data_IF_237888896073
#
_entry.id   IF_237888896073
#
_cell.length_a   1.000
_cell.length_b   1.000
_cell.length_c   1.000
_cell.angle_alpha   90.00
_cell.angle_beta   90.00
_cell.angle_gamma   90.00
#
_symmetry.space_group_name_H-M   'P 1'
#
loop_
_entity.id
_entity.type
_entity.pdbx_description
1 polymer ?
#
# COMPACT_ATOMS: atom_id res chain seq x y z
N UNK A 1 -23.42 37.84 9.18
CA UNK A 1 -23.03 37.87 10.28
C UNK A 1 -21.88 37.94 10.65
N UNK A 2 -21.48 38.97 10.77
CA UNK A 2 -19.97 39.25 10.48
C UNK A 2 -19.43 38.37 11.63
N UNK A 3 -18.00 37.50 11.43
CA UNK A 3 -17.44 36.88 12.46
C UNK A 3 -15.81 37.40 12.79
N UNK A 4 -16.22 37.81 13.66
CA UNK A 4 -15.06 38.72 14.66
C UNK A 4 -13.83 38.12 15.09
N UNK A 5 -12.67 37.81 13.94
CA UNK A 5 -11.28 37.34 14.33
C UNK A 5 -11.16 37.53 15.82
N UNK A 6 -10.79 36.56 16.30
CA UNK A 6 -10.15 37.06 17.81
C UNK A 6 -8.64 37.19 17.82
N UNK A 7 -8.84 38.53 18.45
CA UNK A 7 -7.44 39.39 18.46
C UNK A 7 -6.50 38.95 19.30
N UNK A 8 -6.91 38.68 20.64
CA UNK A 8 -6.39 37.83 21.58
C UNK A 8 -5.88 36.02 21.64
N UNK A 9 -4.50 36.48 21.81
CA UNK A 9 -4.03 35.12 21.30
C UNK A 9 -3.24 33.86 22.67
N UNK A 10 -3.70 34.44 23.43
CA UNK A 10 -3.25 33.95 24.96
C UNK A 10 -4.07 32.83 24.97
N UNK A 11 -3.36 31.81 25.66
CA UNK A 11 -3.21 30.37 26.33
C UNK A 11 -4.41 30.21 27.19
N UNK A 12 -5.77 29.73 26.56
CA UNK A 12 -6.75 29.57 27.29
C UNK A 12 -7.01 28.00 27.81
N UNK A 13 -7.35 27.55 28.38
CA UNK A 13 -7.31 26.16 28.43
C UNK A 13 -8.39 25.29 27.82
N UNK A 14 -8.91 23.87 27.59
CA UNK A 14 -9.54 23.33 26.79
C UNK A 14 -11.08 23.71 26.50
N UNK A 15 -11.11 24.91 25.58
CA UNK A 15 -12.31 25.20 24.92
C UNK A 15 -12.68 24.68 23.46
N UNK A 16 -14.08 24.21 23.75
CA UNK A 16 -14.35 23.44 22.35
C UNK A 16 -14.99 24.33 21.23
N UNK A 17 -13.92 24.65 20.45
CA UNK A 17 -13.97 25.53 19.47
C UNK A 17 -14.86 24.83 18.52
N UNK A 18 -16.28 24.99 18.72
CA UNK A 18 -17.32 25.07 17.43
C UNK A 18 -17.62 25.79 16.39
N UNK A 19 -17.65 26.66 16.62
CA UNK A 19 -18.21 28.34 15.66
C UNK A 19 -16.68 28.11 14.79
N UNK A 20 -15.57 27.72 15.72
CA UNK A 20 -14.00 28.39 14.88
C UNK A 20 -14.14 27.07 13.46
N UNK A 21 -14.71 25.33 14.70
CA UNK A 21 -14.87 24.77 12.91
C UNK A 21 -15.46 24.63 12.10
N UNK A 22 -16.59 25.32 13.18
CA UNK A 22 -17.63 25.31 11.72
C UNK A 22 -17.88 26.76 10.29
N UNK A 23 -17.01 27.72 10.60
CA UNK A 23 -16.47 28.50 9.79
C UNK A 23 -15.19 28.27 9.08
N UNK A 24 -14.22 27.33 9.40
CA UNK A 24 -13.27 26.60 9.03
C UNK A 24 -13.61 25.36 7.89
N UNK A 25 -14.47 24.98 8.16
CA UNK A 25 -15.39 24.00 6.60
C UNK A 25 -15.73 24.98 6.02
N UNK A 26 -16.77 26.29 6.05
CA UNK A 26 -17.14 27.06 5.06
C UNK A 26 -16.30 27.70 4.29
N UNK A 27 -15.15 28.07 4.99
CA UNK A 27 -13.78 28.71 3.91
C UNK A 27 -13.35 27.54 3.40
N UNK A 28 -13.83 26.56 3.74
CA UNK A 28 -12.50 25.16 2.74
C UNK A 28 -13.50 24.98 1.98
N UNK A 29 -14.90 24.62 2.05
CA UNK A 29 -16.21 24.75 0.83
C UNK A 29 -15.95 25.99 -0.30
N UNK A 30 -15.47 26.71 0.09
CA UNK A 30 -15.68 28.56 -0.68
C UNK A 30 -14.35 27.76 -1.08
N UNK A 31 -13.31 26.98 -1.19
CA UNK A 31 -11.93 27.08 -1.82
C UNK A 31 -10.58 27.00 -1.39
N UNK A 32 -10.87 27.73 -0.03
CA UNK A 32 -9.64 28.23 0.33
C UNK A 32 -8.46 26.97 0.88
N UNK A 33 -7.04 27.03 0.87
CA UNK A 33 -6.88 26.27 1.49
C UNK A 33 -6.51 25.64 3.34
N UNK A 34 -6.07 24.90 3.66
CA UNK A 34 -5.67 24.65 5.45
C UNK A 34 -4.52 25.83 5.94
N UNK A 35 -4.04 26.36 5.45
CA UNK A 35 -3.34 27.22 6.36
C UNK A 35 -4.07 28.98 5.93
N UNK A 36 -4.74 29.36 5.24
CA UNK A 36 -5.40 30.35 4.91
C UNK A 36 -6.95 30.13 5.56
N UNK A 37 -7.63 29.52 5.46
CA UNK A 37 -8.66 28.85 6.36
C UNK A 37 -8.48 28.78 7.92
N UNK A 38 -7.63 28.32 8.22
CA UNK A 38 -6.91 28.17 9.66
C UNK A 38 -6.48 29.34 10.45
N UNK A 39 -5.81 30.70 9.38
CA UNK A 39 -5.66 31.69 9.45
C UNK A 39 -6.49 33.14 9.97
N UNK A 40 -7.52 32.85 9.30
CA UNK A 40 -9.09 33.04 8.69
C UNK A 40 -9.72 33.21 10.26
N UNK A 41 -9.62 32.32 10.83
CA UNK A 41 -10.40 31.28 11.97
C UNK A 41 -9.69 31.81 13.34
N UNK A 42 -8.40 31.65 13.19
CA UNK A 42 -7.56 32.32 14.12
C UNK A 42 -7.21 30.88 15.36
N UNK A 43 -6.69 29.66 14.46
CA UNK A 43 -6.37 28.85 15.13
C UNK A 43 -4.85 28.47 13.95
N UNK A 44 -3.90 27.57 15.25
CA UNK A 44 -3.22 27.08 14.51
C UNK A 44 -3.42 26.09 13.42
N UNK A 45 -2.45 25.99 12.40
CA UNK A 45 -2.36 25.31 11.78
C UNK A 45 -2.76 23.51 11.69
N UNK A 46 -1.96 23.27 12.48
CA UNK A 46 -2.68 22.12 13.17
C UNK A 46 -3.61 21.41 13.30
N UNK A 47 -4.72 22.48 14.01
CA UNK A 47 -5.64 22.33 14.80
C UNK A 47 -6.48 22.41 13.29
N UNK A 48 -6.53 22.88 12.28
CA UNK A 48 -7.32 22.92 11.13
C UNK A 48 -7.02 21.57 10.41
N UNK A 49 -6.33 21.35 10.52
CA UNK A 49 -5.24 19.68 9.74
C UNK A 49 -6.11 18.32 10.72
N UNK A 50 -6.22 18.49 12.18
CA UNK A 50 -7.35 17.53 12.33
C UNK A 50 -8.52 17.64 12.45
N UNK A 51 -8.85 18.84 12.50
CA UNK A 51 -10.26 19.10 12.21
C UNK A 51 -10.90 18.16 10.67
N UNK A 52 -10.25 18.86 9.82
CA UNK A 52 -9.90 18.07 7.97
C UNK A 52 -10.02 16.46 8.38
N UNK A 53 -8.96 16.42 8.41
CA UNK A 53 -8.36 14.76 8.71
C UNK A 53 -8.68 13.98 9.67
N UNK A 54 -9.27 14.41 10.97
CA UNK A 54 -9.18 13.65 12.45
C UNK A 54 -8.06 13.97 13.11
N UNK A 55 -7.83 13.64 14.46
CA UNK A 55 -6.71 13.40 15.47
C UNK A 55 -6.29 12.18 14.88
N UNK A 56 -5.18 12.01 14.84
CA UNK A 56 -4.10 10.86 14.66
C UNK A 56 -3.89 10.37 15.98
N UNK A 57 -5.13 9.26 16.21
CA UNK A 57 -4.67 8.51 17.45
C UNK A 57 -4.27 7.12 16.64
N UNK A 58 -3.20 6.56 17.60
CA UNK A 58 -2.54 5.73 17.26
C UNK A 58 -3.51 4.18 16.79
N UNK A 59 -4.58 4.17 17.71
CA UNK A 59 -4.97 2.97 18.22
C UNK A 59 -7.17 2.70 18.11
N UNK A 60 -7.31 3.95 17.14
CA UNK A 60 -8.62 3.34 17.29
C UNK A 60 -9.44 3.52 15.40
N UNK A 61 -9.71 2.25 15.02
CA UNK A 61 -10.16 2.31 14.06
C UNK A 61 -11.56 2.39 14.04
N UNK A 62 -12.09 3.93 13.68
CA UNK A 62 -13.46 4.31 13.58
C UNK A 62 -13.63 3.81 12.16
N UNK A 63 -15.00 3.23 12.86
CA UNK A 63 -15.83 2.68 11.20
C UNK A 63 -15.82 3.68 10.42
N UNK A 64 -16.18 3.94 9.07
CA UNK A 64 -16.05 4.82 8.26
C UNK A 64 -17.53 6.11 8.67
N UNK A 65 -17.48 6.95 8.38
CA UNK A 65 -18.66 7.97 8.52
C UNK A 65 -19.62 7.33 7.63
N UNK A 66 -20.66 6.86 7.86
CA UNK A 66 -22.35 6.54 7.06
C UNK A 66 -22.10 7.56 6.41
N UNK A 67 -22.56 7.67 5.08
CA UNK A 67 -22.69 8.81 4.61
C UNK A 67 -24.18 9.27 4.65
N UNK A 68 -24.33 9.96 5.49
CA UNK A 68 -25.80 10.58 5.29
C UNK A 68 -26.51 10.76 3.83
N UNK A 69 -27.32 10.37 3.73
CA UNK A 69 -27.91 9.81 2.36
C UNK A 69 -29.12 11.18 2.22
N UNK A 70 -29.10 11.76 1.30
CA UNK A 70 -29.50 12.94 0.42
C UNK A 70 -31.10 12.63 1.02
N UNK A 71 -32.05 13.15 1.77
CA UNK A 71 -33.47 12.52 1.56
C UNK A 71 -34.09 13.37 0.29
N UNK A 72 -34.25 12.03 -0.56
CA UNK A 72 -35.20 12.62 -1.99
C UNK A 72 -35.31 11.49 -3.06
N UNK A 73 -33.90 10.61 -3.13
CA UNK A 73 -34.45 9.35 -3.84
C UNK A 73 -35.32 8.35 -3.60
N UNK A 74 -35.89 8.17 -4.00
CA UNK A 74 -36.69 7.10 -3.78
C UNK A 74 -36.45 6.22 -3.84
N UNK A 75 -35.98 4.95 -3.36
CA UNK A 75 -35.52 3.75 -3.19
C UNK A 75 -36.20 2.67 -3.59
N UNK A 76 -35.31 1.39 -4.37
CA UNK A 76 -35.91 0.76 -4.91
C UNK A 76 -36.89 -0.18 -3.85
N UNK A 77 -36.32 -0.40 -2.28
CA UNK A 77 -37.18 -0.75 -1.15
C UNK A 77 -37.92 0.24 -0.53
N UNK A 78 -38.95 -0.07 0.59
CA UNK A 78 -39.52 0.78 0.99
C UNK A 78 -38.61 0.69 2.37
N UNK A 79 -38.36 1.84 2.50
CA UNK A 79 -37.94 2.76 3.82
C UNK A 79 -38.56 2.59 5.27
N UNK A 80 -38.48 2.86 6.38
CA UNK A 80 -38.85 2.99 7.56
C UNK A 80 -39.91 3.98 7.32
N UNK A 81 -39.73 5.19 7.07
CA UNK A 81 -40.90 6.17 6.83
C UNK A 81 -42.06 5.39 6.02
N UNK A 82 -41.60 5.15 4.94
CA UNK A 82 -42.91 3.93 3.97
C UNK A 82 -43.53 3.49 5.17
N UNK A 83 -42.80 2.69 5.80
CA UNK A 83 -43.31 1.76 6.90
C UNK A 83 -44.09 2.32 7.87
N UNK A 84 -44.04 3.22 7.92
CA UNK A 84 -44.46 4.20 9.28
C UNK A 84 -45.97 4.44 8.77
N UNK A 85 -45.76 5.45 7.47
CA UNK A 85 -47.19 5.65 6.90
C UNK A 85 -48.00 4.44 6.20
N UNK A 86 -47.17 3.56 6.04
CA UNK A 86 -48.18 1.99 5.82
C UNK A 86 -49.41 1.91 6.80
N UNK A 87 -48.76 1.76 8.45
CA UNK A 87 -48.82 1.67 9.00
C UNK A 87 -50.25 2.90 10.08
N UNK A 88 -50.06 3.88 9.57
CA UNK A 88 -50.77 4.70 9.82
C UNK A 88 -52.18 5.03 8.94
N UNK A 89 -51.65 4.37 7.77
CA UNK A 89 -52.61 4.12 6.87
C UNK A 89 -53.48 3.48 6.95
N UNK A 90 -53.41 2.50 7.71
CA UNK A 90 -53.89 1.15 7.75
C UNK A 90 -55.27 1.54 9.22
N UNK A 91 -54.44 2.40 10.17
CA UNK A 91 -55.38 2.71 11.06
C UNK A 91 -56.29 3.26 10.76
N UNK A 92 -56.17 3.81 9.67
CA UNK A 92 -57.22 4.69 9.18
C UNK A 92 -58.41 4.38 8.22
N UNK A 93 -57.85 3.29 7.95
CA UNK A 93 -59.04 1.72 7.44
C UNK A 93 -58.04 2.46 5.59
N UNK A 94 -57.87 3.34 5.09
CA UNK A 94 -56.86 3.26 3.84
C UNK A 94 -57.16 1.63 3.07
N UNK A 95 -57.74 1.90 1.83
CA UNK A 95 -57.03 0.64 0.94
C UNK A 95 -55.48 0.47 0.63
N UNK A 96 -55.50 -0.48 0.38
CA UNK A 96 -53.75 -0.60 -0.14
C UNK A 96 -53.41 -0.20 -1.58
N UNK A 97 -54.27 0.67 -2.31
CA UNK A 97 -54.67 1.03 -3.91
C UNK A 97 -54.21 2.50 -3.23
N UNK A 98 -54.93 3.24 -2.09
CA UNK A 98 -54.76 4.37 -1.96
C UNK A 98 -53.14 4.51 -1.20
N UNK A 99 -53.04 3.65 -0.35
CA UNK A 99 -51.46 3.56 0.45
C UNK A 99 -50.61 3.40 -0.87
N UNK A 100 -50.55 2.75 -1.78
CA UNK A 100 -49.92 2.74 -2.88
C UNK A 100 -49.56 3.27 -3.85
N UNK A 101 -51.02 4.51 -3.97
CA UNK A 101 -50.83 5.73 -4.87
C UNK A 101 -49.88 7.05 -4.38
N UNK A 102 -50.41 6.89 -3.02
CA UNK A 102 -50.04 8.05 -1.88
C UNK A 102 -47.76 7.75 -1.79
N UNK A 103 -47.43 6.53 -1.63
CA UNK A 103 -46.14 6.16 -1.45
C UNK A 103 -45.49 6.47 -2.98
N UNK A 104 -46.05 6.44 -4.51
CA UNK A 104 -45.29 5.96 -5.41
C UNK A 104 -45.33 4.71 -5.98
N UNK A 105 -45.53 3.64 -5.09
CA UNK A 105 -45.76 2.02 -4.96
C UNK A 105 -46.66 1.43 -5.55
N UNK A 106 -46.03 -0.10 -6.50
CA UNK A 106 -47.38 -0.64 -7.15
C UNK A 106 -48.57 -1.36 -5.78
N UNK A 107 -49.47 -1.85 -5.69
CA UNK A 107 -50.29 -2.19 -5.01
C UNK A 107 -49.80 -3.38 -4.74
N UNK A 108 -49.33 -4.14 -5.49
CA UNK A 108 -48.62 -5.50 -5.20
C UNK A 108 -47.23 -5.22 -4.01
N UNK A 109 -46.70 -4.10 -3.95
CA UNK A 109 -45.51 -4.25 -3.06
C UNK A 109 -45.97 -3.83 -1.52
N UNK A 110 -47.20 -2.90 -1.79
CA UNK A 110 -48.03 -2.43 0.17
C UNK A 110 -48.59 -3.86 0.21
N UNK A 111 -49.42 -4.43 -0.76
CA UNK A 111 -50.13 -6.07 0.26
C UNK A 111 -49.07 -6.85 -0.03
N UNK A 112 -48.07 -7.39 -0.23
CA UNK A 112 -46.47 -8.22 0.10
C UNK A 112 -46.28 -7.66 1.26
N UNK A 113 -45.82 -6.38 1.30
CA UNK A 113 -45.22 -6.23 2.57
C UNK A 113 -46.13 -6.13 3.62
N UNK A 114 -47.64 -5.70 3.79
CA UNK A 114 -48.52 -5.55 4.88
C UNK A 114 -48.46 -7.18 5.09
N UNK A 115 -48.98 -8.21 4.15
CA UNK A 115 -48.87 -9.87 4.47
C UNK A 115 -48.00 -10.47 4.95
N UNK A 116 -46.61 -10.36 4.57
CA UNK A 116 -45.43 -10.59 5.42
C UNK A 116 -44.62 -10.30 6.48
N UNK A 117 -45.31 -9.38 7.20
CA UNK A 117 -44.90 -8.63 8.07
C UNK A 117 -46.49 -8.41 9.20
N UNK A 118 -47.37 -9.07 8.96
CA UNK A 118 -48.27 -9.29 9.91
C UNK A 118 -48.26 -9.96 11.09
N UNK A 119 -48.16 -9.49 12.58
CA UNK A 119 -48.23 -10.03 13.57
C UNK A 119 -49.40 -11.52 13.48
N UNK A 120 -48.52 -12.84 13.89
CA UNK A 120 -49.24 -13.86 13.59
C UNK A 120 -50.68 -13.86 14.86
N UNK A 121 -50.39 -13.53 16.27
CA UNK A 121 -51.56 -13.64 16.95
C UNK A 121 -52.50 -12.60 17.00
N UNK A 122 -52.56 -11.22 16.45
CA UNK A 122 -53.26 -10.43 16.39
C UNK A 122 -53.41 -9.70 14.97
N UNK A 123 -53.05 -10.54 14.20
CA UNK A 123 -52.87 -9.59 12.18
C UNK A 123 -52.37 -8.23 12.25
N UNK A 124 -51.94 -7.71 13.56
CA UNK A 124 -51.96 -6.52 13.19
C UNK A 124 -50.25 -5.99 12.53
N UNK A 125 -50.29 -4.98 11.55
CA UNK A 125 -49.10 -4.67 11.05
C UNK A 125 -47.89 -3.94 11.76
N UNK A 126 -46.76 -4.07 12.02
CA UNK A 126 -45.73 -3.95 12.46
C UNK A 126 -44.24 -2.89 12.52
N UNK A 127 -44.60 -1.66 12.36
CA UNK A 127 -43.76 -0.90 11.09
C UNK A 127 -41.94 -1.10 11.24
N UNK A 128 -41.93 -1.04 12.46
CA UNK A 128 -40.53 -1.48 13.31
C UNK A 128 -40.10 -2.35 13.05
N UNK A 129 -40.67 -3.64 13.47
CA UNK A 129 -40.15 -4.88 12.92
C UNK A 129 -40.26 -5.57 11.48
N UNK A 130 -40.95 -4.61 11.23
CA UNK A 130 -40.97 -5.21 9.63
C UNK A 130 -39.49 -4.77 9.02
N UNK A 131 -39.30 -3.34 9.42
CA UNK A 131 -37.85 -2.85 9.21
C UNK A 131 -37.00 -3.55 9.69
N UNK A 132 -36.93 -3.92 10.56
CA UNK A 132 -35.48 -4.69 11.36
C UNK A 132 -35.93 -6.40 10.52
N UNK A 133 -37.01 -6.84 9.91
CA UNK A 133 -36.99 -7.70 9.44
C UNK A 133 -36.30 -7.81 7.91
N UNK A 134 -36.28 -6.56 7.85
CA UNK A 134 -35.80 -6.12 6.32
C UNK A 134 -34.62 -6.34 6.37
N UNK A 135 -34.19 -5.31 7.68
CA UNK A 135 -32.60 -5.42 7.63
C UNK A 135 -31.61 -6.42 7.59
N UNK A 136 -32.57 -7.27 8.95
CA UNK A 136 -32.21 -8.91 8.69
C UNK A 136 -32.46 -9.91 7.69
N UNK A 137 -32.81 -9.60 6.52
CA UNK A 137 -32.74 -10.26 5.54
C UNK A 137 -31.97 -10.16 4.36
N UNK A 138 -31.45 -8.48 4.55
CA UNK A 138 -30.66 -7.69 3.69
C UNK A 138 -29.41 -8.40 3.07
N UNK A 139 -28.48 -8.69 4.16
CA UNK A 139 -27.52 -9.59 3.78
C UNK A 139 -27.55 -11.06 3.38
N UNK A 140 -27.25 -11.24 2.12
CA UNK A 140 -26.58 -12.15 1.34
C UNK A 140 -25.62 -12.80 1.28
N UNK A 141 -25.10 -12.83 1.88
CA UNK A 141 -23.29 -13.61 2.29
C UNK A 141 -23.12 -14.91 0.86
N UNK A 142 -22.56 -14.31 -0.06
CA UNK A 142 -22.57 -15.39 -0.56
C UNK A 142 -20.95 -15.87 -0.41
N UNK A 143 -20.75 -17.02 -0.38
CA UNK A 143 -19.22 -17.56 -0.37
C UNK A 143 -18.50 -17.01 -1.12
N UNK A 144 -17.15 -16.69 -1.01
CA UNK A 144 -16.49 -16.25 -2.29
C UNK A 144 -15.60 -17.22 -2.69
N UNK A 145 -15.22 -17.06 -3.94
CA UNK A 145 -14.43 -18.23 -4.99
C UNK A 145 -12.82 -18.44 -4.30
N UNK A 146 -12.54 -17.78 -3.17
CA UNK A 146 -11.40 -18.03 -2.48
C UNK A 146 -11.61 -19.26 -1.09
N UNK A 147 -12.82 -18.69 -0.45
CA UNK A 147 -13.47 -19.54 0.55
C UNK A 147 -14.13 -21.04 -0.42
N UNK A 148 -14.12 -20.69 -0.87
CA UNK A 148 -15.25 -22.32 -2.07
C UNK A 148 -13.83 -22.95 -2.61
N UNK A 149 -13.00 -22.47 -2.92
CA UNK A 149 -11.62 -23.17 -3.45
C UNK A 149 -10.40 -23.53 -2.97
N UNK A 150 -10.27 -24.56 -2.08
CA UNK A 150 -9.25 -25.09 -1.07
C UNK A 150 -7.77 -24.58 -1.69
N UNK A 151 -8.02 -25.22 -3.05
CA UNK A 151 -6.41 -25.38 -3.90
C UNK A 151 -6.42 -23.67 -4.40
N UNK A 152 -7.03 -23.24 -4.58
CA UNK A 152 -6.95 -21.70 -4.39
C UNK A 152 -6.59 -20.51 -3.34
N UNK A 153 -7.32 -20.98 -2.37
CA UNK A 153 -7.37 -20.56 -1.06
C UNK A 153 -5.48 -20.70 -0.72
N UNK A 154 -4.86 -21.97 -0.57
CA UNK A 154 -3.67 -22.60 -0.08
C UNK A 154 -2.67 -21.94 -1.17
N UNK A 155 -2.89 -21.93 -2.81
CA UNK A 155 -1.73 -21.26 -3.10
C UNK A 155 -1.94 -19.82 -2.83
N UNK A 156 -2.97 -18.94 -2.80
CA UNK A 156 -2.95 -17.64 -2.13
C UNK A 156 -1.58 -17.38 -1.04
N UNK A 157 -2.43 -18.52 -0.05
CA UNK A 157 -1.31 -18.16 1.51
C UNK A 157 -0.63 -18.59 1.56
N UNK A 158 0.35 -20.03 0.62
CA UNK A 158 1.63 -19.65 0.21
C UNK A 158 2.36 -19.05 -0.23
N UNK A 159 1.68 -17.89 -1.19
CA UNK A 159 2.19 -17.20 -1.51
C UNK A 159 2.62 -15.79 -1.29
N UNK A 160 1.71 -15.38 -0.16
CA UNK A 160 1.42 -14.33 0.84
C UNK A 160 2.42 -14.55 1.61
N UNK A 161 2.80 -15.75 1.94
CA UNK A 161 3.31 -16.28 2.87
C UNK A 161 5.01 -15.67 2.81
N UNK A 162 5.18 -15.84 0.91
CA UNK A 162 6.20 -15.72 0.76
C UNK A 162 6.33 -14.11 0.57
N UNK A 163 5.70 -13.38 1.10
CA UNK A 163 5.43 -11.88 0.79
C UNK A 163 5.01 -11.39 -1.14
N UNK A 164 4.65 -12.19 -1.45
CA UNK A 164 4.26 -11.87 -3.06
C UNK A 164 2.82 -10.89 -2.86
N UNK A 165 2.86 -10.04 -3.37
CA UNK A 165 1.67 -8.87 -3.96
C UNK A 165 0.29 -9.90 -4.54
N UNK A 166 -0.47 -9.56 -4.42
CA UNK A 166 -1.68 -9.80 -4.79
C UNK A 166 -1.65 -9.81 -6.26
N UNK A 167 -1.54 -8.52 -7.27
CA UNK A 167 -0.90 -8.81 -8.12
C UNK A 167 0.10 -9.91 -8.93
N UNK A 168 1.15 -9.69 -8.34
CA UNK A 168 2.08 -11.32 -8.61
C UNK A 168 1.70 -12.57 -8.42
N UNK A 169 0.80 -12.66 -7.22
CA UNK A 169 -0.03 -13.89 -7.11
C UNK A 169 -1.38 -14.46 -8.60
N UNK A 170 -1.65 -13.16 -8.74
CA UNK A 170 -2.98 -13.38 -9.62
C UNK A 170 -1.92 -14.04 -11.13
N UNK A 171 -1.07 -13.31 -11.50
CA UNK A 171 -0.36 -13.37 -12.61
C UNK A 171 0.23 -14.85 -12.39
N UNK A 172 0.73 -15.25 -11.68
CA UNK A 172 1.30 -16.61 -11.19
C UNK A 172 0.20 -17.51 -11.54
N UNK A 173 -0.89 -17.36 -10.87
CA UNK A 173 -1.84 -18.21 -11.06
C UNK A 173 -2.43 -18.40 -12.11
N UNK A 174 -2.75 -17.20 -13.23
CA UNK A 174 -2.73 -17.51 -14.69
C UNK A 174 -1.94 -18.29 -15.12
N UNK A 175 -0.94 -17.91 -15.34
CA UNK A 175 0.64 -18.94 -15.96
C UNK A 175 0.74 -20.16 -15.38
N UNK A 176 0.18 -20.54 -14.14
CA UNK A 176 0.69 -21.84 -13.70
C UNK A 176 -1.12 -23.04 -13.90
N UNK A 177 -1.88 -22.30 -14.35
CA UNK A 177 -3.29 -22.98 -14.70
C UNK A 177 -4.35 -22.42 -15.37
N UNK A 178 -3.57 -21.96 -16.81
CA UNK A 178 -4.37 -21.05 -17.67
C UNK A 178 -5.51 -22.43 -18.64
N UNK A 179 -5.45 -23.36 -18.20
CA UNK A 179 -7.01 -24.01 -18.78
C UNK A 179 -7.86 -23.53 -17.46
N UNK A 180 -7.58 -23.26 -16.29
CA UNK A 180 -8.92 -23.49 -15.12
C UNK A 180 -9.26 -22.22 -14.67
N UNK A 181 -10.41 -21.27 -15.13
CA UNK A 181 -10.49 -20.61 -14.93
C UNK A 181 -11.43 -20.41 -13.44
N UNK A 182 -11.23 -21.42 -12.37
CA UNK A 182 -11.43 -21.77 -11.16
C UNK A 182 -10.56 -20.75 -10.34
N UNK A 183 -9.41 -21.30 -10.67
CA UNK A 183 -7.96 -20.63 -10.35
C UNK A 183 -7.67 -19.24 -10.01
N UNK A 184 -8.27 -18.67 -11.47
CA UNK A 184 -8.08 -17.23 -11.35
C UNK A 184 -9.04 -16.07 -10.64
N UNK A 185 -8.52 -15.17 -10.42
CA UNK A 185 -8.72 -13.86 -9.75
C UNK A 185 -8.11 -13.19 -10.05
N UNK A 186 -9.13 -11.34 -9.71
CA UNK A 186 -8.11 -10.49 -9.69
C UNK A 186 -7.87 -9.98 -8.28
N UNK A 187 -6.61 -9.50 -8.12
CA UNK A 187 -6.05 -8.73 -6.96
C UNK A 187 -6.75 -8.08 -6.11
N UNK A 188 -7.57 -7.32 -6.69
CA UNK A 188 -8.64 -6.99 -5.55
C UNK A 188 -9.65 -7.91 -4.76
N UNK A 189 -9.89 -8.94 -5.49
CA UNK A 189 -10.84 -10.48 -5.10
C UNK A 189 -9.69 -10.82 -3.87
N UNK A 190 -8.65 -10.64 -4.17
CA UNK A 190 -7.61 -11.09 -2.52
C UNK A 190 -7.50 -10.13 -1.81
N UNK A 191 -7.46 -9.05 -1.87
CA UNK A 191 -7.37 -7.69 -0.69
C UNK A 191 -8.83 -7.85 -0.39
N UNK A 192 -9.88 -7.83 -0.83
CA UNK A 192 -11.33 -7.99 -0.24
C UNK A 192 -11.31 -9.48 0.84
N UNK A 193 -10.55 -10.64 0.01
CA UNK A 193 -10.44 -11.50 1.26
C UNK A 193 -9.50 -11.35 2.31
N UNK A 194 -8.87 -10.58 2.28
CA UNK A 194 -7.96 -9.97 3.52
C UNK A 194 -8.07 -8.92 4.63
N UNK A 195 -9.08 -7.98 4.00
CA UNK A 195 -9.64 -6.88 4.99
C UNK A 195 -10.92 -6.94 5.22
N UNK A 196 -11.80 -7.72 4.69
CA UNK A 196 -13.35 -7.58 4.80
C UNK A 196 -13.49 -9.15 5.94
N UNK A 197 -13.97 -8.73 7.13
CA UNK A 197 -13.99 -9.02 8.21
C UNK A 197 -15.29 -10.26 8.30
N UNK A 198 -16.22 -9.81 7.34
CA UNK A 198 -17.50 -10.97 7.18
C UNK A 198 -17.16 -11.73 6.18
N UNK A 199 -15.92 -11.67 5.40
CA UNK A 199 -15.77 -12.74 4.43
C UNK A 199 -15.09 -14.07 5.03
N UNK A 200 -14.05 -13.47 5.94
CA UNK A 200 -12.78 -14.79 6.99
C UNK A 200 -12.30 -16.05 5.63
N UNK A 201 -11.96 -15.41 4.50
CA UNK A 201 -11.16 -16.45 3.86
C UNK A 201 -10.15 -16.98 3.80
N UNK A 202 -9.31 -15.98 4.60
CA UNK A 202 -8.16 -16.05 4.42
C UNK A 202 -7.36 -15.79 6.30
N UNK A 203 -6.67 -15.72 6.80
CA UNK A 203 -5.65 -15.28 8.08
C UNK A 203 -5.85 -13.89 7.98
N UNK A 204 -6.07 -13.12 9.16
CA UNK A 204 -5.84 -11.78 9.33
C UNK A 204 -4.38 -11.66 9.18
N UNK A 205 -3.32 -12.23 10.21
CA UNK A 205 -2.03 -12.44 10.05
C UNK A 205 -1.53 -12.22 8.77
N UNK A 206 -1.68 -12.72 7.45
CA UNK A 206 -1.41 -12.25 6.26
C UNK A 206 -1.35 -10.85 5.98
N UNK A 207 -1.95 -9.79 6.41
CA UNK A 207 -2.06 -8.54 6.32
C UNK A 207 -0.81 -8.18 6.64
N UNK A 208 0.07 -8.36 7.81
CA UNK A 208 2.05 -8.45 7.88
C UNK A 208 2.54 -8.60 6.54
N UNK A 209 2.38 -9.22 5.35
CA UNK A 209 3.05 -10.25 4.81
C UNK A 209 2.46 -8.87 3.56
N UNK A 210 1.92 -8.21 3.19
CA UNK A 210 1.92 -7.01 2.58
C UNK A 210 2.68 -6.33 2.50
N UNK A 211 3.22 -5.36 1.05
CA UNK A 211 4.52 -4.61 1.09
C UNK A 211 4.38 -3.39 1.78
N UNK A 212 2.97 -2.80 2.04
CA UNK A 212 3.13 -1.75 2.78
C UNK A 212 2.04 -2.06 4.60
N UNK A 213 1.78 -1.92 5.36
CA UNK A 213 1.09 -1.77 6.61
C UNK A 213 0.67 -0.59 6.63
N UNK A 214 0.35 0.17 5.72
CA UNK A 214 0.13 1.53 5.87
C UNK A 214 -1.86 1.75 5.24
N UNK A 215 -1.93 2.26 6.30
CA UNK A 215 -3.69 2.46 5.90
C UNK A 215 -3.65 3.89 5.20
N UNK A 216 -3.31 4.64 4.56
CA UNK A 216 -2.79 5.90 3.99
C UNK A 216 -1.48 6.08 3.34
N UNK A 217 -1.61 6.77 2.23
CA UNK A 217 -0.78 6.99 1.30
C UNK A 217 -0.10 8.38 1.64
N UNK A 218 0.98 8.81 1.54
CA UNK A 218 2.32 9.63 2.15
C UNK A 218 2.10 10.50 1.11
N UNK A 219 2.50 12.01 1.66
CA UNK A 219 2.61 13.30 0.64
C UNK A 219 4.17 13.12 0.46
N UNK A 220 4.67 13.30 -0.84
CA UNK A 220 5.82 13.51 -1.21
C UNK A 220 6.97 14.40 -0.78
N UNK A 221 7.86 14.39 -0.25
CA UNK A 221 8.84 14.89 0.42
C UNK A 221 10.07 15.37 -1.03
N UNK A 222 10.18 17.44 -1.02
CA UNK A 222 11.36 17.31 -1.95
C UNK A 222 12.83 17.15 -1.46
N UNK A 223 13.41 16.72 -2.05
CA UNK A 223 14.56 16.36 -1.48
C UNK A 223 15.54 17.76 -1.84
N UNK A 224 16.31 18.33 -0.42
CA UNK A 224 17.05 19.22 -0.08
C UNK A 224 18.81 18.73 -0.56
N UNK A 225 19.47 19.56 -1.66
CA UNK A 225 20.64 19.34 -1.74
C UNK A 225 21.93 19.00 -1.14
N UNK A 226 22.41 17.96 -1.00
CA UNK A 226 24.01 17.99 -0.37
C UNK A 226 25.24 17.63 -1.49
N UNK A 227 26.14 17.98 -0.91
CA UNK A 227 27.10 18.66 -1.70
C UNK A 227 28.55 17.39 -1.58
N UNK A 228 29.25 17.61 -2.46
CA UNK A 228 30.05 16.02 -2.32
C UNK A 228 31.30 16.22 -1.04
N UNK A 229 32.27 14.63 -1.30
CA UNK A 229 32.52 14.58 -0.06
C UNK A 229 33.89 13.59 -0.45
N UNK A 230 34.50 13.41 -1.67
CA UNK A 230 35.76 12.86 -2.07
C UNK A 230 36.30 13.58 -2.75
N UNK A 231 37.88 12.68 -2.60
CA UNK A 231 39.02 13.30 -3.11
C UNK A 231 39.82 12.73 -4.15
N UNK A 232 39.01 11.93 -4.81
CA UNK A 232 39.66 11.37 -6.01
C UNK A 232 38.45 11.37 -7.17
N UNK A 233 39.25 11.86 -8.54
CA UNK A 233 38.66 11.98 -9.96
C UNK A 233 37.43 10.20 -10.48
N UNK A 234 36.70 11.28 -10.50
CA UNK A 234 35.41 10.30 -10.55
C UNK A 234 35.10 10.30 -12.06
N UNK A 235 34.56 8.61 -12.23
CA UNK A 235 33.99 7.97 -13.79
C UNK A 235 32.72 8.37 -13.33
N UNK A 236 32.08 9.78 -13.95
CA UNK A 236 30.73 10.08 -13.90
C UNK A 236 29.62 8.72 -14.47
N UNK A 237 28.14 8.71 -14.40
CA UNK A 237 27.53 7.89 -14.93
C UNK A 237 27.44 7.94 -16.66
N UNK A 238 27.49 9.31 -16.69
CA UNK A 238 27.64 10.26 -18.40
C UNK A 238 28.89 9.53 -19.11
N UNK A 239 29.88 8.72 -18.68
CA UNK A 239 30.66 8.53 -19.55
C UNK A 239 30.03 6.67 -19.52
N UNK A 240 29.61 6.08 -19.10
CA UNK A 240 28.97 4.96 -19.97
C UNK A 240 29.01 4.87 -21.14
N UNK A 241 29.48 3.31 -21.82
CA UNK A 241 28.76 3.46 -22.87
C UNK A 241 27.20 3.24 -23.19
N UNK A 242 26.71 3.44 -24.55
CA UNK A 242 24.94 3.72 -24.46
C UNK A 242 24.94 2.41 -24.49
N UNK A 243 24.95 1.12 -24.62
CA UNK A 243 24.73 -0.28 -24.41
C UNK A 243 24.27 0.01 -23.16
N UNK A 244 24.87 0.60 -21.82
CA UNK A 244 24.13 0.02 -20.34
C UNK A 244 22.90 0.69 -20.30
N UNK A 245 22.56 1.73 -20.79
CA UNK A 245 20.92 2.24 -20.67
C UNK A 245 19.61 1.36 -21.36
N UNK A 246 20.25 0.77 -22.84
CA UNK A 246 19.44 0.00 -23.20
C UNK A 246 19.05 -1.61 -22.00
N UNK A 247 19.45 -1.86 -20.53
CA UNK A 247 19.55 -2.70 -20.33
C UNK A 247 19.58 -4.01 -20.65
N UNK A 248 19.97 -4.31 -22.36
CA UNK A 248 19.90 -5.28 -22.81
C UNK A 248 21.02 -6.36 -22.69
N UNK A 249 21.91 -5.82 -22.30
CA UNK A 249 23.61 -6.33 -22.01
C UNK A 249 23.57 -6.41 -20.24
N UNK A 250 23.39 -8.39 -19.74
CA UNK A 250 23.66 -8.50 -18.42
C UNK A 250 25.06 -8.22 -17.91
N UNK A 251 25.22 -8.11 -16.99
CA UNK A 251 26.06 -7.61 -15.80
C UNK A 251 26.45 -6.25 -15.27
N UNK A 252 25.70 -5.55 -16.11
CA UNK A 252 26.20 -3.96 -14.92
C UNK A 252 24.72 -4.38 -13.97
N UNK A 253 25.74 -3.78 -12.82
CA UNK A 253 25.36 -3.67 -11.09
C UNK A 253 24.94 -2.05 -10.92
N UNK A 254 24.04 -2.22 -10.45
CA UNK A 254 23.54 -0.77 -9.24
C UNK A 254 23.90 -1.38 -7.63
N UNK A 255 24.23 -0.33 -7.01
CA UNK A 255 24.72 -0.82 -6.31
C UNK A 255 24.16 0.25 -4.64
N UNK A 256 23.86 0.08 -3.64
CA UNK A 256 23.16 0.95 -2.72
C UNK A 256 23.17 0.34 -1.08
N UNK A 257 23.29 0.73 0.15
CA UNK A 257 23.34 0.74 1.12
C UNK A 257 21.63 0.57 2.00
N UNK A 258 21.48 -0.31 2.42
CA UNK A 258 20.13 -0.30 3.34
C UNK A 258 20.89 -0.43 4.60
N UNK A 259 20.55 1.03 5.19
CA UNK A 259 21.02 1.36 6.82
C UNK A 259 20.08 0.84 7.83
N UNK A 260 20.73 0.39 8.72
CA UNK A 260 19.88 -0.03 9.78
C UNK A 260 19.39 0.91 11.12
N UNK A 261 19.58 0.84 12.45
CA UNK A 261 19.00 1.56 13.64
C UNK A 261 20.28 2.37 13.85
N UNK A 262 20.00 3.97 13.82
CA UNK A 262 21.00 4.71 14.39
C UNK A 262 21.83 4.80 13.33
N UNK A 263 22.11 4.08 12.10
CA UNK A 263 23.13 4.59 11.12
C UNK A 263 24.13 3.74 11.83
N UNK A 264 24.06 2.79 12.85
CA UNK A 264 25.33 1.69 13.23
C UNK A 264 25.38 0.53 12.11
N UNK A 265 24.48 -0.45 11.60
CA UNK A 265 24.58 -1.19 10.48
C UNK A 265 24.29 -0.90 9.44
N UNK A 266 24.74 -2.07 8.67
CA UNK A 266 24.05 -1.82 7.23
C UNK A 266 24.14 -3.42 6.47
N UNK A 267 23.19 -3.39 5.08
CA UNK A 267 23.64 -4.28 4.37
C UNK A 267 23.54 -3.90 2.68
N UNK A 268 24.41 -3.77 2.01
CA UNK A 268 24.72 -3.84 0.20
C UNK A 268 24.34 -4.42 -0.37
N UNK A 269 23.42 -3.71 -1.21
CA UNK A 269 22.87 -4.59 -1.79
C UNK A 269 22.65 -3.98 -3.46
N UNK A 270 23.02 -5.53 -4.25
CA UNK A 270 23.60 -5.28 -5.70
C UNK A 270 22.43 -5.68 -6.22
N UNK A 271 21.79 -4.62 -7.35
CA UNK A 271 21.21 -5.18 -8.37
C UNK A 271 21.27 -5.22 -9.91
N UNK A 272 21.01 -6.24 -10.74
CA UNK A 272 21.18 -6.07 -12.10
C UNK A 272 20.02 -5.54 -12.73
N UNK A 273 21.13 -5.04 -13.84
CA UNK A 273 20.13 -3.75 -14.21
C UNK A 273 19.10 -4.67 -15.41
N UNK A 274 19.45 -6.17 -15.71
CA UNK A 274 18.57 -6.50 -16.88
C UNK A 274 17.67 -7.35 -16.41
N UNK A 275 18.18 -8.36 -15.84
CA UNK A 275 16.81 -9.29 -14.55
C UNK A 275 16.77 -8.89 -13.25
N UNK A 276 16.95 -7.75 -13.07
CA UNK A 276 16.47 -7.39 -11.42
C UNK A 276 17.01 -8.47 -10.49
N UNK A 277 18.05 -9.22 -10.97
CA UNK A 277 18.41 -10.13 -9.54
C UNK A 277 19.46 -9.61 -8.90
N UNK A 278 18.81 -9.91 -7.42
CA UNK A 278 19.30 -8.90 -5.96
C UNK A 278 20.61 -9.89 -5.56
N UNK A 279 21.63 -9.48 -5.11
CA UNK A 279 22.69 -9.54 -4.04
C UNK A 279 22.73 -9.04 -2.87
N UNK A 280 22.84 -9.74 -1.77
CA UNK A 280 22.86 -8.82 -0.78
C UNK A 280 24.27 -9.19 0.06
N UNK A 281 25.09 -8.30 0.39
CA UNK A 281 26.01 -7.91 0.87
C UNK A 281 26.57 -7.95 2.12
N UNK A 282 26.85 -8.85 2.87
CA UNK A 282 27.01 -9.10 4.24
C UNK A 282 27.70 -7.76 4.99
N UNK A 283 27.49 -7.17 5.62
CA UNK A 283 28.86 -6.18 6.68
C UNK A 283 28.88 -6.38 8.15
N UNK A 284 29.23 -7.10 8.19
CA UNK A 284 28.92 -7.87 10.39
C UNK A 284 29.81 -6.44 10.67
N UNK A 285 30.87 -5.94 10.04
CA UNK A 285 32.35 -5.09 10.85
C UNK A 285 31.81 -3.87 10.52
N UNK A 286 30.47 -3.22 10.04
CA UNK A 286 30.61 -1.75 9.64
C UNK A 286 30.59 -1.93 8.18
N UNK A 287 30.84 -0.18 7.68
CA UNK A 287 30.44 0.20 6.76
C UNK A 287 31.56 1.10 6.13
N UNK A 288 32.51 1.04 6.77
CA UNK A 288 33.90 2.02 6.24
C UNK A 288 34.04 1.45 4.85
N UNK A 289 35.02 2.33 4.35
CA UNK A 289 35.29 2.21 2.56
C UNK A 289 36.01 0.57 2.38
N UNK A 290 36.86 0.56 3.45
CA UNK A 290 37.55 -0.99 3.42
C UNK A 290 36.74 -1.92 3.21
N UNK A 291 36.07 -1.90 4.33
CA UNK A 291 35.44 -2.95 4.80
C UNK A 291 34.05 -3.36 3.45
N UNK A 292 33.30 -2.15 3.19
CA UNK A 292 32.60 -2.56 1.76
C UNK A 292 33.12 -2.68 0.77
N UNK A 293 34.45 -2.54 0.68
CA UNK A 293 34.92 -3.00 -0.46
C UNK A 293 35.75 -4.61 -0.48
N UNK A 294 35.89 -4.61 0.52
CA UNK A 294 36.21 -5.89 0.94
C UNK A 294 35.48 -7.06 0.36
N UNK A 295 33.86 -6.65 1.40
CA UNK A 295 32.78 -7.50 1.28
C UNK A 295 32.24 -7.25 -0.16
N UNK A 296 32.00 -6.31 -1.13
CA UNK A 296 31.91 -6.42 -2.37
C UNK A 296 32.85 -7.28 -3.15
N UNK A 297 34.09 -7.22 -3.17
CA UNK A 297 35.17 -7.97 -3.60
C UNK A 297 34.75 -9.56 -3.60
N UNK A 298 34.67 -10.20 -2.60
CA UNK A 298 34.07 -11.50 -1.81
C UNK A 298 32.76 -11.65 -2.67
N UNK A 299 32.09 -10.64 -2.79
CA UNK A 299 30.31 -10.99 -3.51
C UNK A 299 30.50 -11.23 -4.99
N UNK A 300 31.25 -10.21 -5.55
CA UNK A 300 31.71 -10.11 -6.79
C UNK A 300 32.27 -11.32 -7.59
N UNK A 301 33.26 -11.93 -6.75
CA UNK A 301 34.39 -13.00 -7.15
C UNK A 301 33.84 -14.32 -7.02
N UNK A 302 32.68 -14.35 -6.49
CA UNK A 302 31.72 -15.42 -6.57
C UNK A 302 31.01 -15.75 -8.09
N UNK A 303 30.94 -14.88 -8.86
CA UNK A 303 29.71 -14.30 -9.94
C UNK A 303 30.90 -15.03 -10.60
N UNK A 304 30.49 -15.62 -11.95
CA UNK A 304 31.15 -15.87 -13.48
C UNK A 304 31.58 -14.34 -14.09
N UNK A 305 32.37 -14.30 -14.63
CA UNK A 305 33.27 -13.09 -15.14
C UNK A 305 32.24 -12.18 -16.19
N UNK A 306 31.50 -13.12 -17.14
CA UNK A 306 30.98 -12.41 -18.06
C UNK A 306 29.21 -11.98 -17.21
N UNK A 307 29.07 -12.48 -16.11
CA UNK A 307 28.11 -11.33 -15.31
C UNK A 307 28.31 -10.19 -14.76
N UNK A 308 29.84 -9.72 -14.33
CA UNK A 308 30.46 -9.03 -14.06
C UNK A 308 30.91 -8.07 -14.89
N UNK A 309 30.32 -6.87 -15.74
CA UNK A 309 30.94 -5.95 -16.47
C UNK A 309 30.96 -4.79 -15.64
N UNK A 310 30.12 -4.07 -14.76
CA UNK A 310 30.60 -3.03 -14.01
C UNK A 310 29.19 -2.48 -13.20
N UNK A 311 29.91 -1.86 -11.66
CA UNK A 311 28.89 -1.28 -11.03
C UNK A 311 28.60 -0.01 -10.73
N UNK A 312 27.48 0.40 -10.43
CA UNK A 312 27.59 1.65 -10.46
C UNK A 312 27.24 1.82 -9.31
N UNK A 313 27.35 2.90 -7.97
CA UNK A 313 27.00 3.52 -6.95
C UNK A 313 26.68 4.96 -6.94
N UNK A 314 26.21 5.49 -5.68
CA UNK A 314 26.19 6.74 -5.49
C UNK A 314 27.44 7.74 -4.83
N UNK A 315 27.73 8.69 -4.45
CA UNK A 315 28.51 9.36 -4.07
C UNK A 315 28.54 9.12 -2.80
N UNK A 316 28.65 7.88 -1.80
CA UNK A 316 28.53 7.78 -0.16
C UNK A 316 29.94 7.23 -0.23
N UNK A 317 30.02 7.65 1.01
CA UNK A 317 31.52 7.32 1.87
C UNK A 317 32.01 6.11 2.00
N UNK A 318 30.93 5.17 1.90
CA UNK A 318 31.40 3.90 1.73
C UNK A 318 32.00 3.27 0.46
N UNK A 319 32.12 4.29 -0.56
CA UNK A 319 32.74 4.18 -1.87
C UNK A 319 34.32 4.78 -2.29
N UNK A 320 34.63 5.32 -0.84
CA UNK A 320 36.28 5.98 -0.77
C UNK A 320 36.94 5.17 -1.57
N UNK A 321 37.09 3.91 -1.46
CA UNK A 321 37.76 3.07 -1.52
C UNK A 321 37.69 2.23 -2.88
N UNK A 322 36.42 2.50 -3.88
CA UNK A 322 36.71 2.25 -5.11
C UNK A 322 37.71 2.11 -6.06
N UNK A 323 38.57 3.12 -6.04
CA UNK A 323 39.71 2.96 -6.94
C UNK A 323 40.48 1.12 -6.79
N UNK A 324 40.47 0.55 -5.42
CA UNK A 324 40.85 -0.34 -4.94
C UNK A 324 40.04 -1.44 -5.33
N UNK A 325 39.12 -1.38 -5.52
CA UNK A 325 37.90 -2.38 -5.65
C UNK A 325 38.38 -2.34 -7.37
N UNK A 326 38.39 -1.51 -8.33
CA UNK A 326 38.61 -1.57 -9.54
C UNK A 326 39.52 -2.23 -10.11
N UNK A 327 40.79 -1.62 -9.46
CA UNK A 327 41.87 -2.40 -9.47
C UNK A 327 42.35 -4.08 -9.19
N UNK A 328 41.59 -4.36 -8.09
CA UNK A 328 41.57 -5.70 -7.94
C UNK A 328 40.78 -6.68 -8.75
N UNK A 329 39.41 -6.63 -9.14
CA UNK A 329 38.58 -6.82 -9.63
C UNK A 329 38.67 -6.76 -11.37
N UNK A 330 39.24 -5.76 -11.92
CA UNK A 330 39.21 -5.54 -13.13
C UNK A 330 37.53 -4.52 -13.68
N UNK A 331 36.82 -4.53 -12.65
CA UNK A 331 35.41 -4.10 -12.81
C UNK A 331 35.45 -2.55 -12.50
N UNK A 332 34.82 -1.79 -13.86
CA UNK A 332 34.59 -0.75 -13.54
C UNK A 332 33.52 0.20 -13.27
N UNK A 333 34.28 0.79 -12.11
CA UNK A 333 33.03 1.48 -11.12
C UNK A 333 32.52 3.23 -11.72
N UNK A 334 31.39 3.30 -11.75
CA UNK A 334 30.71 4.45 -12.08
C UNK A 334 29.74 5.21 -11.43
N UNK A 335 29.43 6.51 -10.95
CA UNK A 335 29.27 7.03 -9.97
C UNK A 335 28.18 8.27 -10.62
N UNK A 336 26.83 8.07 -9.91
CA UNK A 336 25.96 8.76 -9.98
C UNK A 336 25.97 10.12 -9.98
N UNK A 337 25.66 11.28 -10.76
CA UNK A 337 24.87 12.75 -10.21
C UNK A 337 24.53 12.94 -8.95
N UNK A 338 25.08 14.12 -8.02
CA UNK A 338 24.60 14.44 -7.30
C UNK A 338 23.34 15.08 -7.38
N UNK A 339 22.70 13.94 -6.10
CA UNK A 339 20.98 14.92 -6.46
C UNK A 339 20.27 14.08 -7.81
N UNK A 340 20.96 12.90 -7.95
CA UNK A 340 19.91 12.25 -9.26
C UNK A 340 19.70 11.13 -8.90
N UNK A 341 18.82 10.18 -7.64
CA UNK A 341 18.53 9.29 -7.41
C UNK A 341 17.75 8.47 -8.71
N UNK A 342 17.03 9.45 -9.53
CA UNK A 342 16.49 8.59 -10.85
C UNK A 342 17.44 8.01 -11.53
N UNK A 343 18.68 7.61 -11.30
CA UNK A 343 19.64 7.51 -12.07
C UNK A 343 20.11 6.12 -11.61
N UNK A 344 19.18 5.53 -10.87
CA UNK A 344 19.02 4.03 -9.36
C UNK A 344 17.84 3.90 -9.16
N UNK A 345 16.60 3.99 -10.29
CA UNK A 345 15.50 3.94 -9.95
C UNK A 345 15.25 2.30 -9.58
N UNK A 346 16.17 1.20 -9.99
CA UNK A 346 15.66 -0.45 -9.82
C UNK A 346 16.48 -0.29 -8.15
N UNK A 347 17.12 0.00 -7.60
CA UNK A 347 17.60 -0.14 -5.93
C UNK A 347 16.41 0.80 -5.21
N UNK A 348 15.95 1.77 -5.51
CA UNK A 348 15.11 2.35 -4.59
C UNK A 348 13.87 1.39 -4.49
N UNK A 349 13.57 1.05 -5.61
CA UNK A 349 12.59 0.15 -5.28
C UNK A 349 13.06 -1.14 -4.81
N UNK A 350 14.16 -1.99 -5.16
CA UNK A 350 14.70 -2.91 -4.60
C UNK A 350 14.83 -3.01 -3.01
N UNK A 351 15.50 -2.42 -2.80
CA UNK A 351 15.18 -1.97 -1.46
C UNK A 351 14.30 -1.37 -0.53
N UNK A 352 13.06 -0.86 -1.50
CA UNK A 352 11.73 -1.18 -0.80
C UNK A 352 11.00 -2.24 -0.21
N UNK A 353 11.29 -3.47 -0.59
CA UNK A 353 11.09 -4.63 -0.78
C UNK A 353 11.80 -5.19 0.00
N UNK A 354 12.79 -5.27 0.56
CA UNK A 354 13.83 -5.67 0.87
C UNK A 354 13.71 -4.85 2.50
N UNK A 355 12.94 -4.07 2.54
CA UNK A 355 12.58 -3.58 3.56
C UNK A 355 11.13 -4.53 4.19
N UNK A 356 10.49 -5.35 3.54
CA UNK A 356 9.67 -6.71 4.36
C UNK A 356 10.28 -7.40 5.57
N UNK A 357 11.41 -7.63 4.75
CA UNK A 357 12.91 -8.41 6.06
C UNK A 357 13.66 -7.73 6.79
N UNK A 358 13.73 -6.39 6.47
CA UNK A 358 14.83 -5.74 7.22
C UNK A 358 14.31 -4.23 7.62
N UNK A 359 13.15 -4.30 8.59
CA UNK A 359 12.43 -2.90 8.66
C UNK A 359 13.42 -1.74 8.86
N UNK A 360 12.74 -0.58 8.48
CA UNK A 360 13.43 0.48 9.28
C UNK A 360 13.95 0.66 10.97
N UNK A 361 14.80 1.05 11.37
CA UNK A 361 15.47 1.42 12.91
C UNK A 361 15.74 0.08 13.28
N UNK A 362 15.48 -1.08 12.76
CA UNK A 362 15.66 -2.57 13.16
C UNK A 362 17.52 -2.25 13.16
N UNK A 363 18.10 -2.94 14.18
CA UNK A 363 19.97 -3.23 14.07
C UNK A 363 19.71 -4.49 12.84
N UNK A 364 20.74 -4.35 11.54
CA UNK A 364 21.18 -5.59 10.87
C UNK A 364 22.14 -6.40 11.08
N UNK A 365 23.02 -6.19 11.92
CA UNK A 365 24.03 -6.23 12.32
C UNK A 365 23.60 -8.28 12.51
N UNK A 366 22.45 -8.43 13.40
CA UNK A 366 22.00 -9.80 13.85
C UNK A 366 21.55 -10.83 12.73
N UNK A 367 21.57 -10.15 11.16
CA UNK A 367 21.11 -11.08 10.49
C UNK A 367 22.67 -11.88 9.89
N UNK A 368 22.36 -12.84 10.01
CA UNK A 368 23.97 -14.09 9.11
C UNK A 368 24.29 -13.82 7.69
N UNK A 369 24.86 -14.14 7.11
CA UNK A 369 24.44 -13.97 5.48
C UNK A 369 24.21 -15.27 5.25
N UNK A 370 24.08 -16.41 5.94
CA UNK A 370 23.01 -17.20 5.26
C UNK A 370 21.34 -16.70 5.28
N UNK A 371 20.87 -15.89 6.03
CA UNK A 371 19.73 -15.20 6.47
C UNK A 371 19.72 -14.03 5.04
N UNK A 372 20.56 -13.94 4.89
CA UNK A 372 20.56 -12.76 3.89
C UNK A 372 20.37 -13.30 2.43
N UNK A 373 21.18 -14.52 1.81
CA UNK A 373 21.18 -15.31 1.22
C UNK A 373 19.29 -16.34 0.86
N UNK A 374 19.01 -16.69 2.04
CA UNK A 374 17.64 -16.71 2.08
C UNK A 374 16.82 -15.62 1.28
N UNK A 375 16.92 -14.38 1.62
CA UNK A 375 15.95 -13.75 1.71
C UNK A 375 16.24 -13.15 -0.03
N UNK A 376 17.42 -12.99 -0.53
CA UNK A 376 17.54 -12.53 -1.63
C UNK A 376 17.15 -13.96 -2.72
N UNK A 377 17.16 -15.22 -2.17
CA UNK A 377 16.47 -16.48 -2.61
C UNK A 377 15.21 -16.46 -3.19
N UNK A 378 14.64 -15.96 -1.84
CA UNK A 378 13.15 -15.68 -1.72
C UNK A 378 12.86 -14.60 -2.61
N UNK A 379 13.49 -13.29 -2.85
CA UNK A 379 13.26 -12.01 -3.56
C UNK A 379 13.34 -12.19 -5.14
N UNK A 380 14.50 -12.62 -5.16
CA UNK A 380 14.66 -13.28 -6.68
C UNK A 380 13.65 -14.77 -7.36
N UNK A 381 12.85 -15.16 -6.49
CA UNK A 381 11.98 -15.81 -6.99
C UNK A 381 10.57 -15.27 -7.38
N UNK A 382 10.69 -13.99 -7.00
CA UNK A 382 9.32 -13.22 -6.68
C UNK A 382 9.00 -13.15 -8.69
N UNK A 383 7.87 -13.41 -9.32
CA UNK A 383 7.93 -12.66 -10.70
C UNK A 383 7.74 -11.03 -10.58
N UNK A 384 8.27 -10.34 -11.83
CA UNK A 384 8.72 -8.35 -11.80
C UNK A 384 7.92 -8.40 -13.02
N UNK A 385 6.91 -7.29 -12.80
CA UNK A 385 5.51 -6.91 -14.39
C UNK A 385 6.69 -6.12 -15.03
N UNK A 386 7.93 -5.50 -14.69
CA UNK A 386 9.25 -5.28 -15.44
C UNK A 386 9.57 -6.56 -16.62
N UNK A 387 9.68 -7.75 -16.02
CA UNK A 387 10.28 -8.28 -16.73
C UNK A 387 9.25 -9.59 -17.16
N UNK A 388 7.91 -8.83 -17.78
CA UNK A 388 6.73 -9.65 -18.57
C UNK A 388 6.48 -10.85 -17.23
N UNK A 389 6.75 -10.75 -15.84
CA UNK A 389 6.15 -11.82 -14.74
C UNK A 389 7.29 -12.80 -15.05
N UNK A 390 7.89 -12.95 -15.12
CA UNK A 390 9.04 -13.96 -15.23
C UNK A 390 10.12 -13.76 -13.85
N UNK A 391 10.61 -14.33 -12.99
CA UNK A 391 11.23 -14.37 -11.69
C UNK A 391 12.69 -13.77 -12.43
N UNK A 392 13.26 -12.92 -11.32
CA UNK A 392 14.72 -12.19 -11.66
C UNK A 392 15.79 -13.28 -11.68
N UNK A 393 15.43 -14.66 -11.28
CA UNK A 393 15.85 -15.70 -10.92
C UNK A 393 15.96 -16.47 -12.57
N UNK A 394 14.81 -16.18 -12.95
CA UNK A 394 13.94 -17.36 -14.42
C UNK A 394 14.96 -16.71 -15.43
N UNK A 395 15.16 -15.64 -15.60
CA UNK A 395 15.29 -14.54 -16.25
C UNK A 395 17.08 -14.48 -16.14
N UNK A 396 17.94 -14.40 -15.14
CA UNK A 396 18.97 -15.02 -14.93
C UNK A 396 19.71 -16.22 -15.60
N UNK A 397 18.86 -16.86 -15.29
CA UNK A 397 19.23 -18.77 -16.04
C UNK A 397 18.87 -18.65 -17.42
N UNK A 398 17.81 -18.24 -18.02
CA UNK A 398 17.81 -17.93 -19.21
C UNK A 398 19.02 -17.35 -20.09
N UNK A 399 19.56 -16.22 -19.55
CA UNK A 399 20.79 -15.37 -19.94
C UNK A 399 22.28 -16.73 -19.97
N UNK A 400 21.86 -16.77 -18.63
CA UNK A 400 23.04 -17.77 -18.33
C UNK A 400 23.25 -19.03 -19.38
N UNK A 401 21.65 -19.32 -20.36
CA UNK A 401 21.79 -20.81 -20.90
C UNK A 401 22.22 -20.39 -22.29
N UNK A 402 22.04 -18.77 -22.69
CA UNK A 402 22.31 -18.26 -23.35
C UNK A 402 24.01 -17.84 -24.31
#
# INVERSE_FOLDING_TARGET
>A
MDFKIRTDRTAQGPKKLRAEREEYFRLVQQGYGNREASRRVGVHERTGREWRNGRMAPNRLRAPAQAERAPGASSRYLQEADRLHIADRLRDKASVRAIAAELGRSPSTISREIRRNRHPGNGQYRPYAAQARADGRRPRPKPGKIGENAALRDFIQDHLDKRWSPEQICQALRRRFPARPEMHVVHETIYQALYVQGRGELRRELTRALRTGRARRKPHRQAASRQPRFTHPMVMISERPAEVEDRAVPGHWEGDLIIGKDGGSAIGTLVERSTRYVMLVHLPTGRSAEHMRDALQATVQALPAHLVRSLTWDQGSEMAAHHAFSVATDIPVYFCDPGSPWQRGSNENTNGLLRQYFPKGTDLSVHSRDHLDAVAVELNGRPRKTLGWETPAERLRTLLAA
#
